data_IF_991321909639
#
_entry.id   IF_991321909639
#
_cell.length_a   1.000
_cell.length_b   1.000
_cell.length_c   1.000
_cell.angle_alpha   90.00
_cell.angle_beta   90.00
_cell.angle_gamma   90.00
#
_symmetry.space_group_name_H-M   'P 1'
#
loop_
_entity.id
_entity.type
_entity.pdbx_description
1 polymer ?
#
# COMPACT_ATOMS: atom_id res chain seq x y z
N UNK A 1 44.13 4.69 -29.52
CA UNK A 1 43.75 4.78 -28.33
C UNK A 1 42.51 6.31 -28.19
N UNK A 2 41.41 5.89 -28.39
CA UNK A 2 40.42 7.08 -28.60
C UNK A 2 40.09 7.29 -26.81
N UNK A 3 40.69 8.10 -26.21
CA UNK A 3 40.15 9.34 -24.93
C UNK A 3 38.74 9.05 -24.63
N UNK A 4 37.84 8.50 -24.39
CA UNK A 4 36.63 8.27 -23.60
C UNK A 4 36.45 9.35 -23.00
N UNK A 5 35.56 10.54 -24.20
CA UNK A 5 34.82 11.84 -23.49
C UNK A 5 34.51 11.60 -22.48
N UNK A 6 34.38 11.96 -21.17
CA UNK A 6 33.97 11.58 -19.82
C UNK A 6 32.52 12.59 -20.04
N UNK A 7 31.21 11.98 -20.00
CA UNK A 7 30.31 12.63 -20.20
C UNK A 7 30.20 13.06 -19.30
N UNK A 8 29.73 14.66 -19.12
CA UNK A 8 29.50 15.57 -18.50
C UNK A 8 28.21 15.19 -17.32
N UNK A 9 28.32 14.57 -16.08
CA UNK A 9 27.21 14.40 -15.28
C UNK A 9 26.35 15.37 -15.59
N UNK A 10 24.72 14.68 -15.62
CA UNK A 10 24.18 16.43 -14.69
C UNK A 10 23.39 16.19 -13.35
N UNK A 11 24.08 17.39 -12.62
CA UNK A 11 23.87 17.57 -11.32
C UNK A 11 22.60 17.97 -11.12
N UNK A 12 21.80 17.65 -9.54
CA UNK A 12 20.72 18.39 -8.94
C UNK A 12 21.12 19.20 -7.89
N UNK A 13 20.86 20.84 -8.23
CA UNK A 13 22.06 21.74 -7.65
C UNK A 13 21.76 22.32 -6.28
N UNK A 14 20.43 21.90 -5.70
CA UNK A 14 19.78 22.35 -4.95
C UNK A 14 19.60 21.32 -3.50
N UNK A 15 20.68 20.02 -3.28
CA UNK A 15 21.22 19.41 -2.22
C UNK A 15 22.60 20.29 -2.00
N UNK A 16 23.02 19.87 -0.74
CA UNK A 16 24.44 21.01 -0.27
C UNK A 16 25.63 20.04 -0.59
N UNK A 17 25.85 19.17 -1.81
CA UNK A 17 26.88 18.33 -2.04
C UNK A 17 26.60 18.20 -3.90
N UNK A 18 25.39 18.78 -4.31
CA UNK A 18 24.96 18.47 -5.56
C UNK A 18 24.48 17.22 -6.21
N UNK A 19 23.63 16.28 -5.87
CA UNK A 19 23.18 15.05 -6.41
C UNK A 19 23.64 14.84 -7.80
N UNK A 20 24.00 13.73 -8.10
CA UNK A 20 23.68 13.08 -9.71
C UNK A 20 22.46 12.52 -10.18
N UNK A 21 21.92 13.14 -11.41
CA UNK A 21 20.67 12.65 -12.00
C UNK A 21 20.92 11.40 -12.09
N UNK A 22 19.11 10.85 -11.54
CA UNK A 22 19.55 9.37 -11.55
C UNK A 22 18.13 9.07 -12.64
N UNK A 23 18.11 8.72 -13.89
CA UNK A 23 16.78 7.91 -14.50
C UNK A 23 16.25 6.97 -13.86
N UNK A 24 16.98 5.63 -12.63
CA UNK A 24 16.01 4.72 -12.41
C UNK A 24 15.29 5.54 -11.22
N UNK A 25 15.58 6.57 -10.27
CA UNK A 25 14.89 6.97 -9.22
C UNK A 25 13.57 8.13 -10.26
N UNK A 26 14.29 8.97 -11.09
CA UNK A 26 13.12 9.61 -11.85
C UNK A 26 12.11 8.38 -12.25
N UNK A 27 12.50 7.44 -12.95
CA UNK A 27 11.59 6.09 -13.52
C UNK A 27 10.60 5.69 -12.44
N UNK A 28 11.20 5.49 -11.01
CA UNK A 28 11.15 4.78 -9.62
C UNK A 28 9.58 5.78 -9.44
N UNK A 29 9.53 7.80 -9.63
CA UNK A 29 8.75 8.32 -9.11
C UNK A 29 7.57 8.43 -9.89
N UNK A 30 8.15 7.96 -11.40
CA UNK A 30 6.82 8.22 -12.28
C UNK A 30 5.91 7.10 -12.43
N UNK A 31 7.12 5.71 -12.02
CA UNK A 31 6.12 4.81 -11.81
C UNK A 31 4.83 4.73 -10.79
N UNK A 32 5.06 5.10 -9.87
CA UNK A 32 4.64 5.32 -8.73
C UNK A 32 2.98 6.12 -8.85
N UNK A 33 2.86 6.88 -10.25
CA UNK A 33 1.49 7.18 -10.99
C UNK A 33 0.85 6.08 -12.04
N UNK A 34 1.19 4.78 -11.44
CA UNK A 34 0.46 3.94 -12.40
C UNK A 34 1.01 3.62 -13.78
N UNK A 35 2.07 4.57 -13.82
CA UNK A 35 2.76 4.46 -15.54
C UNK A 35 4.03 3.19 -15.32
N UNK A 36 3.62 2.15 -16.20
CA UNK A 36 4.52 1.36 -16.67
C UNK A 36 5.93 1.44 -16.58
N UNK A 37 6.74 0.71 -16.13
CA UNK A 37 8.34 0.24 -15.73
C UNK A 37 8.87 0.89 -16.56
N UNK A 38 8.47 0.39 -18.34
CA UNK A 38 9.51 0.83 -18.98
C UNK A 38 9.17 2.10 -19.99
N UNK A 39 7.71 2.44 -19.55
CA UNK A 39 7.54 4.00 -20.28
C UNK A 39 7.97 4.78 -19.47
N UNK A 40 8.36 4.98 -17.95
CA UNK A 40 8.52 5.32 -17.28
C UNK A 40 10.35 5.69 -17.93
N UNK A 41 10.40 5.01 -17.70
CA UNK A 41 12.00 4.74 -18.27
C UNK A 41 12.64 5.57 -19.17
N UNK A 42 11.74 5.04 -20.30
CA UNK A 42 11.72 6.27 -21.98
C UNK A 42 11.32 7.36 -21.28
N UNK A 43 10.57 7.73 -20.57
CA UNK A 43 10.51 9.31 -20.21
C UNK A 43 11.61 9.95 -19.32
N UNK A 44 11.90 9.28 -18.23
CA UNK A 44 13.22 9.66 -17.65
C UNK A 44 14.64 9.39 -18.70
N UNK A 45 14.52 8.90 -19.58
CA UNK A 45 15.26 8.58 -20.30
C UNK A 45 15.30 10.08 -21.50
N UNK A 46 14.10 10.03 -21.93
CA UNK A 46 13.60 11.67 -22.61
C UNK A 46 14.04 12.69 -22.32
N UNK A 47 14.09 12.70 -20.59
CA UNK A 47 14.33 14.19 -19.53
C UNK A 47 15.99 14.42 -20.02
N UNK A 48 16.54 13.18 -19.91
CA UNK A 48 17.97 13.02 -19.32
C UNK A 48 18.58 13.74 -21.27
N UNK A 49 17.86 12.80 -22.28
CA UNK A 49 18.44 13.35 -23.67
C UNK A 49 18.07 14.60 -23.97
N UNK A 50 17.22 15.44 -23.55
CA UNK A 50 16.61 16.89 -23.62
C UNK A 50 17.83 17.95 -22.52
N UNK A 51 18.08 17.41 -21.74
CA UNK A 51 18.92 18.22 -20.78
C UNK A 51 20.39 18.37 -21.51
N UNK A 52 20.60 16.93 -21.83
CA UNK A 52 22.12 16.75 -22.79
C UNK A 52 21.99 17.51 -23.58
N UNK A 53 21.15 17.80 -24.84
CA UNK A 53 20.85 18.26 -26.02
C UNK A 53 21.33 20.02 -26.00
N UNK A 54 20.03 20.43 -24.69
CA UNK A 54 20.61 21.79 -24.10
C UNK A 54 21.65 22.19 -23.58
N UNK A 55 22.78 21.38 -23.27
CA UNK A 55 23.90 21.52 -22.73
C UNK A 55 23.41 21.67 -21.17
N UNK A 56 22.26 21.64 -20.44
CA UNK A 56 22.39 22.00 -19.09
C UNK A 56 22.83 20.32 -18.37
N UNK A 57 23.58 21.07 -17.30
CA UNK A 57 24.14 20.10 -16.45
C UNK A 57 24.03 20.27 -15.11
N UNK A 58 23.55 21.07 -14.88
CA UNK A 58 22.80 21.53 -13.58
C UNK A 58 21.25 21.74 -13.38
N UNK A 59 20.52 21.50 -12.61
CA UNK A 59 19.08 21.76 -12.65
C UNK A 59 18.65 21.48 -11.38
N UNK A 60 18.00 22.43 -10.69
CA UNK A 60 16.91 22.79 -9.31
C UNK A 60 16.39 21.69 -9.69
N UNK A 61 15.82 21.02 -8.42
CA UNK A 61 14.85 19.73 -8.29
C UNK A 61 13.35 20.50 -8.70
N UNK A 62 13.45 20.99 -8.97
CA UNK A 62 11.69 22.27 -9.11
C UNK A 62 11.46 22.57 -10.20
N UNK A 63 12.84 22.42 -10.92
CA UNK A 63 13.13 22.57 -12.10
C UNK A 63 12.63 21.55 -13.30
N UNK A 64 13.37 20.22 -12.61
CA UNK A 64 13.12 19.04 -13.10
C UNK A 64 11.98 18.19 -12.94
N UNK A 65 11.49 18.99 -11.85
CA UNK A 65 9.86 18.51 -11.34
C UNK A 65 8.63 18.89 -12.55
N UNK A 66 9.12 20.42 -12.69
CA UNK A 66 7.90 21.07 -13.90
C UNK A 66 8.60 20.18 -15.34
N UNK A 67 9.92 20.07 -15.46
CA UNK A 67 9.98 19.93 -16.99
C UNK A 67 9.04 18.54 -16.98
N UNK A 68 9.43 17.48 -16.10
CA UNK A 68 8.96 15.99 -16.05
C UNK A 68 7.21 16.14 -16.22
N UNK A 69 6.63 16.96 -15.57
CA UNK A 69 5.05 17.39 -15.68
C UNK A 69 4.75 17.61 -17.00
N UNK A 70 5.68 18.63 -17.21
CA UNK A 70 5.03 18.95 -18.88
C UNK A 70 5.60 17.79 -20.19
N UNK A 71 6.76 17.00 -19.69
CA UNK A 71 6.81 15.55 -20.72
C UNK A 71 6.05 14.69 -20.48
N UNK A 72 5.59 14.82 -19.45
CA UNK A 72 4.19 13.45 -18.93
C UNK A 72 3.03 14.42 -19.55
N UNK A 73 2.90 15.23 -19.69
CA UNK A 73 1.68 16.15 -20.16
C UNK A 73 1.59 15.87 -21.57
N UNK A 74 2.73 15.96 -22.43
CA UNK A 74 2.63 16.10 -23.96
C UNK A 74 2.37 14.89 -24.29
N UNK A 75 3.32 13.38 -23.48
CA UNK A 75 3.73 12.36 -24.12
C UNK A 75 2.31 11.25 -23.68
N UNK A 76 1.37 11.67 -22.38
CA UNK A 76 0.39 11.12 -21.93
C UNK A 76 -0.86 11.40 -21.62
N UNK A 77 -0.39 12.71 -21.41
CA UNK A 77 -2.32 13.45 -21.24
C UNK A 77 -2.17 14.57 -19.97
N UNK A 78 -2.93 15.10 -19.88
CA UNK A 78 -3.18 16.14 -18.75
C UNK A 78 -3.24 15.10 -17.36
N UNK A 79 -4.13 14.24 -17.33
CA UNK A 79 -4.94 13.13 -16.13
C UNK A 79 -3.19 12.23 -16.04
N UNK A 80 -2.29 12.25 -16.71
CA UNK A 80 -0.94 11.45 -15.88
C UNK A 80 -0.13 12.42 -15.35
N UNK A 81 -0.37 13.66 -16.53
CA UNK A 81 0.71 14.78 -15.67
C UNK A 81 0.20 15.36 -13.92
N UNK A 82 -1.50 15.80 -14.02
CA UNK A 82 -2.08 15.53 -12.63
C UNK A 82 -1.96 14.89 -11.49
N UNK A 83 -1.85 13.80 -12.11
CA UNK A 83 -1.47 12.02 -11.12
C UNK A 83 -0.13 12.72 -10.40
N UNK A 84 0.54 13.00 -11.45
CA UNK A 84 2.55 13.33 -10.62
C UNK A 84 2.53 14.22 -10.46
N UNK A 85 1.40 15.30 -10.47
CA UNK A 85 2.11 16.67 -9.46
C UNK A 85 1.53 16.11 -8.29
N UNK A 86 -0.21 15.59 -7.93
CA UNK A 86 -0.21 15.29 -6.82
C UNK A 86 0.29 14.31 -6.18
N UNK A 87 1.69 13.61 -6.61
CA UNK A 87 1.87 12.32 -5.90
C UNK A 87 3.23 13.04 -5.54
N UNK A 88 3.81 13.69 -6.04
CA UNK A 88 4.65 14.84 -6.03
C UNK A 88 4.79 15.76 -4.53
N UNK A 89 3.42 16.65 -4.28
CA UNK A 89 3.03 17.07 -3.31
C UNK A 89 2.99 16.26 -1.94
N UNK A 90 2.34 15.11 -2.02
CA UNK A 90 2.29 14.37 -1.00
C UNK A 90 3.81 14.09 0.08
N UNK A 91 4.67 13.87 -1.02
CA UNK A 91 6.01 14.11 -0.25
C UNK A 91 6.67 15.48 0.48
N UNK A 92 5.99 16.35 -0.09
CA UNK A 92 6.77 17.92 -0.14
C UNK A 92 5.65 18.21 1.50
N UNK A 93 4.62 17.41 1.52
CA UNK A 93 3.82 17.57 2.83
C UNK A 93 4.34 17.30 4.05
N UNK A 94 5.41 15.78 3.94
CA UNK A 94 5.53 15.20 5.09
C UNK A 94 4.26 14.61 5.31
N UNK A 95 3.19 13.96 4.62
CA UNK A 95 2.24 13.23 5.01
C UNK A 95 2.44 12.17 4.37
N UNK A 96 3.10 10.95 5.32
CA UNK A 96 2.92 9.83 4.52
C UNK A 96 1.86 8.75 3.82
N UNK A 97 1.79 7.90 2.82
CA UNK A 97 1.13 6.80 2.90
C UNK A 97 1.20 5.76 3.08
N UNK A 98 -0.11 5.64 3.76
CA UNK A 98 -0.04 4.30 4.43
C UNK A 98 -1.19 3.45 3.87
N UNK A 99 -0.85 2.11 3.12
CA UNK A 99 -1.78 1.77 2.44
C UNK A 99 -2.11 0.27 3.19
N UNK A 100 -3.18 -0.17 3.80
CA UNK A 100 -3.95 -1.09 4.49
C UNK A 100 -4.63 -2.02 3.24
N UNK A 101 -4.07 -3.15 3.26
CA UNK A 101 -4.64 -4.82 2.56
C UNK A 101 -4.95 -5.58 3.23
N UNK A 102 -6.30 -5.76 3.55
CA UNK A 102 -7.27 -6.47 4.06
C UNK A 102 -7.43 -7.96 3.22
N UNK A 103 -8.17 -9.06 3.78
CA UNK A 103 -8.58 -9.73 2.85
C UNK A 103 -8.22 -11.34 3.52
N UNK A 104 -8.81 -12.33 3.04
CA UNK A 104 -8.60 -13.42 3.77
C UNK A 104 -7.04 -14.76 3.15
N UNK A 105 -7.10 -15.49 4.35
CA UNK A 105 -5.89 -16.02 4.01
C UNK A 105 -5.64 -16.73 2.35
N UNK A 106 -4.72 -16.88 1.98
CA UNK A 106 -4.52 -17.37 0.33
C UNK A 106 -5.16 -16.83 -0.97
N UNK A 107 -5.47 -15.14 -0.74
CA UNK A 107 -5.85 -14.60 -1.86
C UNK A 107 -4.73 -13.49 -2.57
N UNK A 108 -3.92 -14.08 -2.09
CA UNK A 108 -2.23 -13.41 -2.75
C UNK A 108 -1.86 -11.81 -2.39
N UNK A 109 -2.40 -11.49 -1.29
CA UNK A 109 -2.25 -9.60 -0.57
C UNK A 109 -1.22 -9.82 -0.65
N UNK A 110 0.04 -10.75 0.29
CA UNK A 110 1.34 -10.58 0.48
C UNK A 110 1.68 -10.07 -0.79
N UNK A 111 1.52 -11.04 -1.96
CA UNK A 111 2.87 -10.61 -3.46
C UNK A 111 2.12 -9.57 -3.77
N UNK A 112 0.83 -9.20 -3.64
CA UNK A 112 -0.10 -7.80 -3.86
C UNK A 112 0.71 -6.47 -3.61
N UNK A 113 1.17 -6.80 -1.79
CA UNK A 113 2.00 -5.87 -1.56
C UNK A 113 3.56 -5.29 -1.64
N UNK A 114 3.63 -6.70 -1.72
CA UNK A 114 5.56 -6.45 -2.43
C UNK A 114 5.33 -5.65 -3.91
N UNK A 115 4.33 -6.26 -4.61
CA UNK A 115 4.49 -5.43 -6.08
C UNK A 115 3.79 -4.05 -6.47
N UNK A 116 3.01 -3.88 -5.52
CA UNK A 116 2.58 -2.24 -4.78
C UNK A 116 3.90 -1.42 -4.50
N UNK A 117 4.72 -2.25 -3.22
CA UNK A 117 5.76 -1.87 -2.46
C UNK A 117 7.16 -1.51 -3.18
N UNK A 118 7.28 -2.26 -4.40
CA UNK A 118 8.30 -2.34 -5.67
C UNK A 118 8.06 -1.11 -6.78
N UNK A 119 6.84 -1.32 -7.01
CA UNK A 119 6.37 0.09 -7.66
C UNK A 119 5.93 1.53 -7.60
N UNK A 120 5.52 1.71 -5.87
CA UNK A 120 5.74 2.96 -5.25
C UNK A 120 6.69 3.33 -4.52
N UNK A 121 7.70 2.28 -4.78
CA UNK A 121 9.18 2.66 -3.82
C UNK A 121 8.85 2.49 -2.33
N UNK A 122 8.16 1.86 -2.27
CA UNK A 122 8.22 1.74 -0.34
C UNK A 122 8.35 0.28 0.12
N UNK A 123 9.35 0.65 0.78
CA UNK A 123 10.13 -0.57 1.13
C UNK A 123 9.92 -0.74 2.66
N UNK A 124 9.03 -0.35 3.37
CA UNK A 124 8.60 -0.77 4.79
C UNK A 124 7.25 -1.70 4.63
N UNK A 125 6.88 -2.64 4.18
CA UNK A 125 6.01 -4.13 4.20
C UNK A 125 5.53 -4.34 5.96
N UNK A 126 4.34 -4.45 6.31
CA UNK A 126 4.39 -4.93 7.52
C UNK A 126 3.32 -5.98 7.46
N UNK A 127 3.45 -6.83 8.00
CA UNK A 127 2.15 -8.08 8.33
C UNK A 127 1.65 -8.03 9.21
N UNK A 128 0.19 -8.04 9.45
CA UNK A 128 -0.72 -7.77 11.06
C UNK A 128 0.05 -9.80 11.27
N UNK A 129 -0.01 -10.42 10.80
CA UNK A 129 -0.04 -11.88 11.13
C UNK A 129 1.58 -11.98 12.34
N UNK A 130 2.64 -10.93 11.31
CA UNK A 130 4.06 -10.94 12.39
C UNK A 130 3.66 -10.03 13.83
N UNK A 131 2.57 -8.96 13.72
CA UNK A 131 2.22 -8.27 14.70
C UNK A 131 1.40 -9.28 15.77
N UNK A 132 0.71 -10.18 15.29
CA UNK A 132 0.21 -11.31 16.13
C UNK A 132 0.94 -12.35 16.74
N UNK A 133 2.42 -12.37 16.06
CA UNK A 133 3.26 -13.20 16.73
C UNK A 133 4.06 -12.65 17.71
N UNK A 134 4.49 -11.44 17.59
CA UNK A 134 5.20 -10.46 18.78
C UNK A 134 3.96 -10.32 19.75
N UNK A 135 2.76 -10.29 19.62
CA UNK A 135 1.96 -10.07 20.43
C UNK A 135 1.84 -11.37 21.53
N UNK A 136 1.97 -12.53 20.86
CA UNK A 136 1.62 -13.90 21.18
C UNK A 136 3.05 -14.30 22.21
N UNK A 137 4.30 -13.26 21.80
CA UNK A 137 5.22 -14.07 22.48
C UNK A 137 5.41 -13.09 24.01
N UNK A 138 4.79 -12.22 23.75
CA UNK A 138 4.53 -11.49 24.87
C UNK A 138 3.40 -11.56 25.98
N UNK A 139 2.45 -12.07 25.91
CA UNK A 139 1.22 -12.59 26.30
C UNK A 139 0.74 -13.97 26.31
N UNK A 140 0.93 -14.22 28.14
CA UNK A 140 0.57 -15.94 28.26
C UNK A 140 -1.06 -16.65 27.59
N UNK A 141 -1.12 -17.41 27.07
CA UNK A 141 -2.15 -18.15 26.10
C UNK A 141 -3.24 -18.28 27.40
N UNK A 142 -2.75 -18.57 28.62
CA UNK A 142 -3.90 -18.39 29.82
C UNK A 142 -4.40 -16.36 29.92
N UNK A 143 -3.59 -15.64 29.14
CA UNK A 143 -4.40 -14.35 29.41
C UNK A 143 -5.27 -13.84 28.09
N UNK A 144 -4.33 -14.14 27.20
CA UNK A 144 -4.98 -14.20 25.60
C UNK A 144 -4.95 -15.62 24.31
N UNK A 145 -5.74 -16.22 24.42
CA UNK A 145 -5.73 -17.81 23.92
C UNK A 145 -6.33 -17.80 22.36
N UNK A 146 -6.91 -16.46 21.67
CA UNK A 146 -6.72 -16.53 20.55
C UNK A 146 -5.49 -15.87 20.12
N UNK A 147 -4.90 -15.16 20.65
CA UNK A 147 -3.22 -14.98 19.70
C UNK A 147 -3.10 -16.42 19.12
N UNK A 148 -2.73 -17.60 19.97
CA UNK A 148 -2.36 -18.86 19.62
C UNK A 148 -2.76 -19.66 18.65
N UNK A 149 -3.69 -19.13 18.16
CA UNK A 149 -4.75 -19.82 17.26
C UNK A 149 -4.54 -19.12 15.55
N UNK A 150 -5.01 -19.67 14.63
CA UNK A 150 -5.14 -18.62 13.24
C UNK A 150 -6.29 -18.83 13.56
N UNK A 151 -6.27 -17.55 12.74
CA UNK A 151 -7.45 -16.59 12.75
C UNK A 151 -8.76 -17.30 12.06
N UNK A 152 -8.55 -18.25 11.24
CA UNK A 152 -9.86 -19.21 10.92
C UNK A 152 -9.90 -20.40 12.43
N UNK A 153 -9.49 -20.47 12.92
CA UNK A 153 -9.11 -21.31 14.20
C UNK A 153 -9.49 -20.57 15.57
N UNK A 154 -9.52 -19.55 15.94
CA UNK A 154 -9.35 -18.53 16.88
C UNK A 154 -10.57 -18.90 17.69
N UNK A 155 -11.71 -19.52 17.48
CA UNK A 155 -13.14 -19.97 18.20
C UNK A 155 -12.67 -21.15 19.04
N UNK A 156 -11.91 -21.73 18.52
CA UNK A 156 -12.00 -22.63 19.73
C UNK A 156 -11.01 -22.08 20.29
N UNK A 157 -10.60 -21.86 21.04
CA UNK A 157 -10.40 -21.10 22.46
C UNK A 157 -11.09 -19.92 23.09
N UNK A 158 -12.38 -19.52 22.56
CA UNK A 158 -13.19 -18.53 23.18
C UNK A 158 -13.78 -19.38 24.37
N UNK A 159 -13.69 -18.52 25.26
CA UNK A 159 -14.18 -18.90 26.72
C UNK A 159 -15.57 -18.71 26.98
N UNK A 160 -15.95 -17.95 26.35
CA UNK A 160 -17.41 -17.10 26.39
C UNK A 160 -18.55 -17.79 25.90
N UNK A 161 -19.59 -18.53 26.29
CA UNK A 161 -20.47 -19.18 25.38
C UNK A 161 -20.96 -17.73 24.61
N UNK A 162 -21.69 -18.75 22.95
CA UNK A 162 -21.40 -18.02 21.79
C UNK A 162 -23.56 -18.20 21.70
N UNK A 163 -24.32 -17.52 21.37
CA UNK A 163 -25.83 -18.00 21.34
C UNK A 163 -26.13 -19.16 19.60
N UNK A 164 -27.01 -19.82 19.83
CA UNK A 164 -27.16 -21.07 18.70
C UNK A 164 -27.35 -20.21 17.73
N UNK A 165 -27.30 -18.93 17.29
CA UNK A 165 -27.42 -18.09 16.22
C UNK A 165 -26.22 -17.71 15.57
N UNK A 166 -25.34 -17.46 16.18
CA UNK A 166 -23.96 -17.00 16.05
C UNK A 166 -23.26 -17.96 15.72
N UNK A 167 -22.60 -17.32 13.88
CA UNK A 167 -21.33 -18.42 13.91
C UNK A 167 -19.91 -18.43 14.79
N UNK A 168 -19.61 -19.10 15.38
CA UNK A 168 -18.56 -18.97 16.13
C UNK A 168 -17.52 -18.76 15.55
N UNK A 169 -16.77 -18.97 13.93
CA UNK A 169 -15.84 -18.48 13.32
C UNK A 169 -15.47 -17.05 13.65
N UNK A 170 -16.45 -16.43 12.99
CA UNK A 170 -16.69 -15.23 12.88
C UNK A 170 -16.06 -14.42 14.50
N UNK A 171 -17.16 -15.35 15.10
CA UNK A 171 -16.87 -14.49 16.28
C UNK A 171 -15.36 -14.22 16.60
N UNK A 172 -14.58 -15.76 16.72
CA UNK A 172 -13.54 -15.73 17.13
C UNK A 172 -12.44 -15.40 16.46
N UNK A 173 -12.81 -15.10 15.08
CA UNK A 173 -12.00 -14.11 13.75
C UNK A 173 -11.99 -13.08 14.58
N UNK A 174 -13.49 -11.77 15.10
CA UNK A 174 -13.66 -10.73 15.45
C UNK A 174 -12.63 -10.23 16.26
N UNK A 175 -12.86 -10.77 17.64
CA UNK A 175 -12.01 -11.06 19.04
C UNK A 175 -10.59 -10.51 18.71
N UNK A 176 -10.22 -11.98 17.93
CA UNK A 176 -8.68 -12.01 17.20
C UNK A 176 -8.19 -10.76 16.38
N UNK A 177 -9.33 -9.93 15.82
CA UNK A 177 -8.99 -9.07 15.03
C UNK A 177 -8.99 -7.73 15.66
N UNK A 178 -9.71 -7.22 16.73
CA UNK A 178 -9.68 -6.34 17.99
C UNK A 178 -8.37 -6.40 18.81
N UNK A 179 -8.01 -7.46 19.14
CA UNK A 179 -6.90 -7.90 20.00
C UNK A 179 -5.73 -7.06 18.79
N UNK A 180 -5.43 -7.89 17.60
CA UNK A 180 -3.97 -7.33 16.98
C UNK A 180 -4.29 -5.76 16.60
N UNK A 181 -5.35 -5.29 16.45
CA UNK A 181 -5.81 -3.90 15.78
C UNK A 181 -4.80 -2.76 16.64
N UNK A 182 -4.68 -3.33 18.18
CA UNK A 182 -4.07 -2.45 19.12
C UNK A 182 -2.59 -2.25 18.68
N UNK A 183 -2.07 -3.57 17.93
CA UNK A 183 -1.05 -3.15 17.41
C UNK A 183 -0.72 -2.55 16.27
N UNK A 184 -1.64 -3.11 14.94
CA UNK A 184 -1.55 -2.90 14.04
C UNK A 184 -1.70 -1.23 13.73
N UNK A 185 -2.63 -0.88 14.89
CA UNK A 185 -2.98 1.11 14.94
C UNK A 185 -1.62 1.77 15.69
N UNK A 186 -0.60 1.10 16.67
CA UNK A 186 0.49 1.32 17.27
C UNK A 186 1.67 1.44 15.96
N UNK A 187 1.82 0.67 14.92
CA UNK A 187 2.86 0.37 13.37
C UNK A 187 2.19 1.86 13.30
N UNK A 188 0.76 2.40 12.68
CA UNK A 188 0.47 3.01 11.44
C UNK A 188 1.02 4.55 12.42
N UNK A 189 0.29 4.44 13.59
CA UNK A 189 1.08 6.01 14.43
C UNK A 189 2.45 6.16 14.30
N UNK A 190 3.08 5.11 14.54
CA UNK A 190 4.69 5.47 14.55
C UNK A 190 5.31 5.26 13.05
N UNK A 191 4.52 4.97 12.18
CA UNK A 191 4.63 5.54 10.70
C UNK A 191 4.02 6.73 10.21
N UNK A 192 3.45 7.48 10.60
CA UNK A 192 2.89 8.61 10.78
C UNK A 192 3.88 9.48 10.92
N UNK A 193 4.53 9.59 12.72
CA UNK A 193 5.25 10.04 13.45
C UNK A 193 6.92 10.13 12.55
N UNK A 194 7.29 9.22 11.83
CA UNK A 194 8.02 9.04 11.62
C UNK A 194 8.24 9.46 9.90
N UNK A 195 7.31 9.67 9.41
CA UNK A 195 7.06 10.13 7.76
C UNK A 195 7.55 8.88 7.08
N UNK A 196 7.43 7.42 7.55
CA UNK A 196 7.41 6.42 6.41
C UNK A 196 6.39 5.95 5.76
N UNK A 197 6.07 6.01 4.29
CA UNK A 197 5.17 5.14 3.48
C UNK A 197 5.64 3.67 4.09
N UNK A 198 4.45 3.48 4.59
CA UNK A 198 4.02 2.25 4.88
C UNK A 198 2.93 1.06 4.44
N UNK A 199 3.09 0.00 3.87
CA UNK A 199 1.93 -0.96 3.22
C UNK A 199 2.24 -1.91 4.70
N UNK A 200 0.77 -2.21 4.84
CA UNK A 200 0.33 -3.10 6.20
C UNK A 200 -0.60 -4.29 5.64
N UNK A 201 -0.41 -5.69 5.64
CA UNK A 201 -1.20 -6.21 5.16
C UNK A 201 -2.03 -7.63 5.99
N UNK A 202 -3.08 -8.28 5.71
CA UNK A 202 -3.44 -9.08 6.67
C UNK A 202 -4.97 -9.81 6.55
N UNK A 203 -5.16 -10.68 7.44
CA UNK A 203 -6.74 -10.90 7.69
C UNK A 203 -6.84 -10.11 8.73
N UNK A 204 -6.58 -9.64 9.50
CA UNK A 204 -6.57 -8.34 10.28
C UNK A 204 -6.99 -6.89 10.54
N UNK A 205 -6.64 -7.17 9.15
CA UNK A 205 -7.07 -5.23 8.29
C UNK A 205 -8.49 -5.67 8.05
N UNK A 206 -9.23 -5.68 9.17
CA UNK A 206 -11.36 -5.71 8.90
C UNK A 206 -11.76 -3.97 8.64
N UNK A 207 -12.67 -3.53 7.87
CA UNK A 207 -13.25 -2.00 7.85
C UNK A 207 -14.19 -2.26 8.67
N UNK A 208 -14.47 -1.08 9.87
CA UNK A 208 -15.08 -0.55 10.17
C UNK A 208 -14.12 -1.18 12.29
N UNK A 209 -13.04 -2.06 12.40
CA UNK A 209 -12.27 -2.32 13.36
C UNK A 209 -11.22 -1.29 13.39
N UNK A 210 -11.00 -0.46 12.46
CA UNK A 210 -10.09 0.61 12.47
C UNK A 210 -10.53 1.75 12.53
N UNK A 211 -10.37 2.91 13.55
CA UNK A 211 -10.81 4.04 13.88
C UNK A 211 -9.85 4.70 12.46
N UNK A 212 -10.62 5.33 11.15
CA UNK A 212 -9.12 5.99 10.67
C UNK A 212 -9.13 7.10 10.36
N UNK A 213 -10.30 8.01 11.29
CA UNK A 213 -10.20 9.17 11.62
C UNK A 213 -8.98 9.96 12.55
N UNK A 214 -8.42 8.83 13.26
CA UNK A 214 -7.25 9.02 14.31
C UNK A 214 -5.84 9.00 13.55
N UNK A 215 -5.88 8.93 12.00
CA UNK A 215 -4.67 8.97 11.15
C UNK A 215 -4.41 10.28 10.16
N UNK A 216 -5.11 11.43 10.94
CA UNK A 216 -5.09 12.57 10.12
C UNK A 216 -3.25 13.66 9.39
N UNK A 217 -2.36 12.76 10.37
CA UNK A 217 -1.46 13.17 9.39
C UNK A 217 -0.69 12.09 8.66
N UNK A 218 -1.65 10.89 7.92
CA UNK A 218 -1.22 10.50 6.82
C UNK A 218 -2.34 10.31 5.64
N UNK A 219 -2.01 9.91 4.55
CA UNK A 219 -3.04 9.49 3.39
C UNK A 219 -3.53 7.99 3.54
N UNK A 220 -4.81 7.28 4.66
CA UNK A 220 -4.78 6.15 4.58
C UNK A 220 -5.38 5.65 3.48
N UNK A 221 -5.08 4.51 3.12
CA UNK A 221 -5.93 3.73 1.45
C UNK A 221 -6.30 2.59 2.24
N UNK A 222 -7.29 2.04 2.88
CA UNK A 222 -7.99 0.96 3.23
C UNK A 222 -8.67 0.18 1.97
N UNK A 223 -8.19 -1.15 1.72
CA UNK A 223 -8.58 -1.50 0.40
C UNK A 223 -8.99 -3.37 0.92
N UNK A 224 -9.63 -3.89 0.60
CA UNK A 224 -9.81 -5.41 0.58
C UNK A 224 -9.87 -6.27 -0.48
N UNK A 225 -8.82 -7.29 -0.74
CA UNK A 225 -8.32 -8.40 -1.93
C UNK A 225 -8.65 -9.60 -1.56
N UNK A 226 -10.04 -9.43 -2.60
CA UNK A 226 -10.97 -11.27 -2.62
C UNK A 226 -10.55 -12.09 -3.81
N UNK A 227 -11.13 -13.04 -3.46
CA UNK A 227 -11.55 -13.83 -3.95
C UNK A 227 -12.53 -15.19 -4.49
N UNK A 228 -13.24 -14.65 -5.02
CA UNK A 228 -14.82 -15.14 -5.47
C UNK A 228 -14.42 -16.59 -5.96
N UNK A 229 -13.37 -17.09 -6.04
CA UNK A 229 -13.57 -18.82 -7.29
C UNK A 229 -12.88 -19.44 -6.12
N UNK A 230 -14.13 -20.71 -5.70
CA UNK A 230 -13.37 -21.58 -4.51
C UNK A 230 -12.04 -22.42 -4.99
N UNK A 231 -11.86 -22.87 -6.29
CA UNK A 231 -10.82 -23.62 -6.91
C UNK A 231 -9.66 -22.93 -6.71
N UNK A 232 -9.55 -21.72 -7.09
CA UNK A 232 -9.01 -21.18 -7.44
C UNK A 232 -7.96 -20.83 -6.49
N UNK A 233 -9.37 -20.14 -5.75
CA UNK A 233 -8.39 -19.93 -3.93
C UNK A 233 -8.02 -21.40 -3.28
N UNK A 234 -8.30 -22.13 -3.90
CA UNK A 234 -8.10 -23.41 -3.05
C UNK A 234 -6.54 -23.93 -3.43
N UNK A 235 -6.51 -23.41 -5.15
CA UNK A 235 -5.25 -23.70 -5.51
C UNK A 235 -3.95 -22.92 -5.03
N UNK A 236 -4.54 -21.68 -4.34
CA UNK A 236 -3.31 -20.67 -4.27
C UNK A 236 -2.93 -21.70 -2.71
N UNK A 237 -3.27 -22.08 -1.87
CA UNK A 237 -2.52 -22.53 -0.94
C UNK A 237 -1.56 -23.74 -1.25
N UNK A 238 -1.49 -24.27 -2.62
CA UNK A 238 -0.92 -25.65 -2.98
C UNK A 238 0.51 -25.01 -3.51
N UNK A 239 0.25 -23.62 -4.37
CA UNK A 239 1.70 -22.95 -4.77
C UNK A 239 2.42 -21.88 -3.49
N UNK A 240 1.67 -21.89 -2.60
CA UNK A 240 2.00 -20.94 -1.44
C UNK A 240 3.15 -21.97 -0.62
N UNK A 241 2.74 -23.67 -0.40
CA UNK A 241 3.21 -24.58 0.19
C UNK A 241 4.89 -24.77 -0.60
N UNK A 242 4.59 -24.79 -1.81
CA UNK A 242 5.88 -24.97 -2.92
C UNK A 242 7.11 -23.29 -2.70
N UNK A 243 6.55 -22.46 -2.34
CA UNK A 243 7.05 -21.09 -2.33
C UNK A 243 7.66 -20.87 -1.01
N UNK A 244 6.98 -21.78 -0.03
CA UNK A 244 7.22 -21.68 1.33
C UNK A 244 8.03 -23.06 1.41
N UNK A 245 9.09 -23.53 0.89
CA UNK A 245 9.44 -24.83 1.03
C UNK A 245 8.88 -26.31 1.95
N UNK A 246 7.47 -26.12 2.03
CA UNK A 246 6.96 -27.00 2.91
C UNK A 246 6.75 -26.20 4.38
N UNK A 247 6.90 -25.38 4.67
CA UNK A 247 7.01 -24.92 6.15
C UNK A 247 5.85 -24.70 6.37
N UNK A 248 4.90 -24.41 5.64
CA UNK A 248 3.65 -24.22 5.89
C UNK A 248 2.46 -25.59 5.30
N UNK A 249 1.86 -25.94 6.66
CA UNK A 249 1.30 -27.73 6.00
C UNK A 249 0.10 -26.86 5.27
N UNK A 250 0.06 -27.36 3.39
CA UNK A 250 -1.15 -27.37 3.11
C UNK A 250 -2.51 -28.03 3.56
N UNK A 251 -2.07 -28.99 4.14
CA UNK A 251 -3.16 -29.95 4.57
C UNK A 251 -4.11 -29.53 6.17
N UNK A 252 -3.52 -28.15 6.95
CA UNK A 252 -4.20 -27.72 7.45
C UNK A 252 -5.16 -26.15 6.81
N UNK A 253 -4.95 -26.06 6.09
CA UNK A 253 -5.96 -24.94 5.07
C UNK A 253 -6.61 -25.46 4.23
N UNK A 254 -6.39 -26.90 3.82
CA UNK A 254 -7.44 -27.61 2.99
C UNK A 254 -8.26 -27.69 4.64
N UNK A 255 -8.11 -28.43 5.13
CA UNK A 255 -8.82 -28.90 6.36
C UNK A 255 -9.81 -27.71 7.23
N UNK A 256 -9.71 -26.61 6.99
CA UNK A 256 -10.16 -25.02 7.24
C UNK A 256 -10.78 -24.28 6.31
N UNK A 257 -10.77 -24.82 5.05
CA UNK A 257 -11.46 -24.32 4.28
C UNK A 257 -12.51 -23.12 3.74
N UNK A 258 -13.46 -24.01 4.67
CA UNK A 258 -14.90 -23.17 4.72
C UNK A 258 -14.85 -22.49 5.89
N UNK A 259 -13.80 -22.24 6.83
CA UNK A 259 -13.46 -21.41 7.85
C UNK A 259 -12.78 -20.28 7.22
N UNK A 260 -12.11 -20.65 6.18
CA UNK A 260 -10.92 -19.22 6.11
C UNK A 260 -11.87 -18.32 4.40
N UNK A 261 -13.69 -19.23 3.58
CA UNK A 261 -14.03 -18.67 2.92
C UNK A 261 -15.30 -18.00 4.00
N UNK A 262 -15.53 -18.18 5.03
CA UNK A 262 -16.41 -17.68 6.04
C UNK A 262 -16.07 -16.36 6.14
N UNK A 263 -14.82 -16.31 6.50
CA UNK A 263 -13.90 -14.72 7.41
C UNK A 263 -13.82 -14.28 6.02
N UNK A 264 -13.33 -14.49 4.88
CA UNK A 264 -13.43 -13.80 3.72
C UNK A 264 -14.76 -13.29 3.10
N UNK A 265 -15.76 -13.54 3.48
CA UNK A 265 -17.02 -13.63 2.64
C UNK A 265 -17.55 -12.15 3.89
N UNK A 266 -17.00 -12.51 5.15
CA UNK A 266 -17.32 -12.00 6.16
C UNK A 266 -16.97 -10.43 5.78
N UNK A 267 -15.41 -10.55 5.90
CA UNK A 267 -14.89 -9.33 5.42
C UNK A 267 -15.05 -8.73 4.50
N UNK A 268 -15.69 -9.30 3.10
CA UNK A 268 -15.48 -8.69 1.89
C UNK A 268 -17.13 -7.85 2.30
N UNK A 269 -18.08 -8.63 3.36
CA UNK A 269 -19.31 -7.92 3.50
C UNK A 269 -19.34 -6.35 3.87
N UNK A 270 -18.31 -6.81 4.89
CA UNK A 270 -18.19 -5.66 5.84
C UNK A 270 -17.74 -4.53 4.94
N UNK A 271 -16.87 -4.73 3.88
CA UNK A 271 -16.07 -3.95 3.22
C UNK A 271 -17.06 -3.05 2.21
N UNK A 272 -17.99 -3.97 1.72
CA UNK A 272 -19.08 -3.72 0.67
C UNK A 272 -20.12 -2.90 1.14
N UNK A 273 -20.60 -2.93 3.06
CA UNK A 273 -21.54 -2.24 3.61
C UNK A 273 -20.99 -0.76 3.95
N UNK A 274 -19.34 -0.74 4.51
CA UNK A 274 -18.81 0.79 4.30
C UNK A 274 -18.25 1.33 3.47
N UNK A 275 -18.69 0.64 2.06
CA UNK A 275 -17.79 1.41 0.73
C UNK A 275 -16.87 1.70 0.36
N UNK A 276 -15.98 0.45 1.10
CA UNK A 276 -13.90 0.02 1.15
C UNK A 276 -14.07 -0.87 -0.61
N UNK A 277 -13.44 -0.24 -1.06
CA UNK A 277 -12.69 -0.84 -2.64
C UNK A 277 -12.36 -2.24 -2.23
N UNK A 278 -12.87 -3.03 -3.03
CA UNK A 278 -12.61 -4.49 -2.40
C UNK A 278 -11.72 -4.68 -4.05
N UNK A 279 -10.96 -5.53 -4.42
CA UNK A 279 -10.16 -5.78 -5.66
C UNK A 279 -10.15 -7.22 -5.58
N UNK A 280 -10.77 -7.75 -6.99
CA UNK A 280 -10.79 -9.17 -7.21
C UNK A 280 -9.20 -9.53 -7.59
N UNK A 281 -8.73 -10.28 -6.85
CA UNK A 281 -7.08 -11.07 -7.12
C UNK A 281 -7.44 -12.24 -8.05
N UNK A 282 -7.60 -12.04 -9.19
CA UNK A 282 -7.60 -13.43 -10.19
C UNK A 282 -6.34 -13.66 -11.38
N UNK A 283 -5.95 -11.92 -11.77
CA UNK A 283 -4.54 -12.03 -12.01
C UNK A 283 -3.77 -10.79 -11.37
N UNK A 284 -2.76 -10.73 -11.50
CA UNK A 284 -1.85 -10.27 -10.27
C UNK A 284 -1.32 -9.13 -11.07
N UNK A 285 -1.60 -8.99 -12.12
CA UNK A 285 -1.35 -7.74 -12.68
C UNK A 285 -2.59 -6.60 -12.43
N UNK A 286 -3.61 -6.90 -13.08
CA UNK A 286 -5.08 -6.53 -12.98
C UNK A 286 -5.32 -6.32 -11.22
N UNK A 287 -4.83 -7.24 -10.60
CA UNK A 287 -5.54 -6.42 -8.85
C UNK A 287 -3.76 -5.67 -8.41
N UNK A 288 -2.98 -5.50 -8.64
CA UNK A 288 -1.84 -4.56 -8.75
C UNK A 288 -2.51 -3.16 -9.57
N UNK A 289 -2.81 -3.06 -10.56
CA UNK A 289 -3.30 -2.27 -11.29
C UNK A 289 -5.00 -1.32 -10.37
N UNK A 290 -5.30 -2.24 -10.10
CA UNK A 290 -6.86 -1.92 -9.42
C UNK A 290 -6.16 -1.45 -7.91
N UNK A 291 -5.15 -1.51 -7.36
CA UNK A 291 -4.95 -0.97 -6.11
C UNK A 291 -4.09 -0.15 -6.34
N UNK A 292 -3.17 0.03 -7.26
CA UNK A 292 -2.50 1.56 -7.73
C UNK A 292 -3.55 2.78 -8.33
N UNK A 293 -4.48 1.91 -8.34
CA UNK A 293 -5.56 3.08 -8.80
C UNK A 293 -6.53 3.44 -7.80
N UNK A 294 -6.67 2.62 -6.64
CA UNK A 294 -7.67 3.24 -5.44
C UNK A 294 -6.51 3.95 -4.57
N UNK A 295 -4.92 4.17 -4.95
CA UNK A 295 -4.20 4.49 -4.18
C UNK A 295 -4.03 6.04 -4.69
N UNK A 296 -3.97 5.80 -6.09
CA UNK A 296 -3.80 7.17 -6.49
C UNK A 296 -5.05 8.48 -6.80
N UNK A 297 -6.05 7.50 -6.60
CA UNK A 297 -7.44 8.35 -6.61
C UNK A 297 -7.61 9.03 -5.58
N UNK A 298 -7.36 8.38 -3.95
CA UNK A 298 -7.06 8.61 -3.10
C UNK A 298 -6.42 9.89 -2.30
N UNK A 299 -4.94 9.90 -3.14
CA UNK A 299 -3.90 10.38 -3.21
C UNK A 299 -4.32 12.16 -3.84
N UNK A 300 -5.05 11.68 -5.13
CA UNK A 300 -5.71 13.29 -6.04
C UNK A 300 -6.54 13.85 -5.04
N UNK A 301 -7.55 13.08 -4.70
CA UNK A 301 -8.85 13.91 -3.81
C UNK A 301 -8.28 14.48 -2.41
N UNK A 302 -6.64 14.09 -1.89
CA UNK A 302 -6.10 14.39 -0.49
C UNK A 302 -5.45 15.73 -1.42
N UNK A 303 -4.65 15.70 -2.21
CA UNK A 303 -4.24 16.94 -2.91
C UNK A 303 -5.30 18.21 -3.33
N UNK A 304 -6.47 17.61 -3.58
CA UNK A 304 -7.32 18.85 -3.93
C UNK A 304 -8.24 19.41 -3.10
N UNK A 305 -8.70 18.49 -1.87
CA UNK A 305 -9.36 19.11 -0.52
C UNK A 305 -8.01 20.42 -0.27
N UNK A 306 -6.70 20.66 -0.13
CA UNK A 306 -5.95 21.35 0.10
C UNK A 306 -5.71 22.62 -0.87
N UNK A 307 -5.72 22.17 -2.65
CA UNK A 307 -6.08 22.92 -2.99
C UNK A 307 -6.89 24.41 -2.50
N UNK A 308 -7.62 23.77 -2.22
CA UNK A 308 -9.15 24.50 -2.11
C UNK A 308 -9.05 24.95 -0.63
N UNK A 309 -8.40 24.47 0.33
CA UNK A 309 -8.15 24.90 1.46
C UNK A 309 -6.82 25.97 1.52
N UNK A 310 -5.98 25.93 0.68
CA UNK A 310 -5.14 26.92 0.78
C UNK A 310 -5.89 28.79 -0.41
N UNK A 311 -7.05 28.19 -1.34
CA UNK A 311 -7.34 29.11 -1.57
C UNK A 311 -8.23 30.13 -1.01
N UNK A 312 -9.12 29.41 0.01
CA UNK A 312 -9.61 29.86 1.05
C UNK A 312 -8.76 30.47 2.29
N UNK A 313 -7.84 29.84 2.69
CA UNK A 313 -6.47 30.89 3.94
C UNK A 313 -6.33 32.03 2.90
N UNK A 314 -6.11 31.90 1.83
CA UNK A 314 -5.48 32.90 0.85
C UNK A 314 -6.86 34.13 0.44
N UNK A 315 -7.83 34.10 1.19
CA UNK A 315 -8.93 34.69 0.54
C UNK A 315 -9.50 35.82 1.79
N UNK A 316 -8.64 35.30 2.93
CA UNK A 316 -8.95 35.49 5.16
C UNK A 316 -7.68 36.82 4.45
N UNK A 317 -6.68 36.44 4.28
CA UNK A 317 -5.91 37.41 4.50
C UNK A 317 -5.91 38.83 3.37
N UNK A 318 -6.73 38.66 2.89
CA UNK A 318 -7.11 39.68 1.89
C UNK A 318 -7.95 41.24 2.73
N UNK A 319 -8.10 40.53 3.57
CA UNK A 319 -9.29 41.28 4.35
C UNK A 319 -8.67 42.20 5.60
N UNK A 320 -7.58 42.03 5.86
CA UNK A 320 -6.82 42.68 6.79
C UNK A 320 -6.03 44.11 5.87
#
# INVERSE_FOLDING_TARGET
>A
MAKKKKEREILISDKKHGLPFSKGLLASSITATGISPNKAYEIAKSIEDFLRYKGIYSIESNNLRKLTIQIIESKLGIDYAKKYKCWLTLGDQGKPLIVLIGGTTGVGKSTIATEIGSRLGINHIVSSDAIREVMRALLSKELMPMLYNSSFTAWKSMRTPFRKKDDPVIIGFIEQVEIVNVGLSAVVRRAIREGINTIIEGVHIVPGFIDLNQFDGAVVVPLIVSMGDNEIHRSHFYVREVDTGGTRPFKRYRANFESIRKIGEHVEGVAELGGYPIIPSYNLDSAVNGVLKVILDKVVVSCFNKIVEADFEGKENLKE
#
